data_IF_403407117765
#
_entry.id   IF_403407117765
#
_cell.length_a   1.000
_cell.length_b   1.000
_cell.length_c   1.000
_cell.angle_alpha   90.00
_cell.angle_beta   90.00
_cell.angle_gamma   90.00
#
_symmetry.space_group_name_H-M   'P 1'
#
loop_
_entity.id
_entity.type
_entity.pdbx_description
1 polymer ?
#
# COMPACT_ATOMS: atom_id res chain seq x y z
N UNK A 1 -69.16 75.45 -22.42
CA UNK A 1 -67.77 74.59 -21.48
C UNK A 1 -68.12 72.92 -21.07
N UNK A 2 -68.96 72.16 -21.74
CA UNK A 2 -68.82 71.12 -21.48
C UNK A 2 -68.30 69.96 -22.28
N UNK A 3 -67.47 70.48 -22.51
CA UNK A 3 -66.25 69.41 -23.83
C UNK A 3 -65.07 68.99 -22.67
N UNK A 4 -64.78 69.38 -21.81
CA UNK A 4 -63.58 69.46 -21.02
C UNK A 4 -64.07 68.18 -19.99
N UNK A 5 -64.93 67.77 -19.90
CA UNK A 5 -65.17 66.55 -18.93
C UNK A 5 -65.36 65.06 -19.25
N UNK A 6 -65.29 65.37 -20.59
CA UNK A 6 -65.21 63.87 -21.23
C UNK A 6 -64.06 63.03 -21.58
N UNK A 7 -62.72 63.94 -21.62
CA UNK A 7 -61.48 63.80 -21.85
C UNK A 7 -60.66 63.07 -20.97
N UNK A 8 -60.57 63.87 -19.71
CA UNK A 8 -60.99 63.04 -18.89
C UNK A 8 -61.28 61.59 -18.19
N UNK A 9 -62.53 61.54 -18.05
CA UNK A 9 -63.15 60.00 -17.89
C UNK A 9 -62.42 59.29 -18.62
N UNK A 10 -62.19 59.08 -19.51
CA UNK A 10 -61.85 58.13 -20.85
C UNK A 10 -60.21 57.64 -20.65
N UNK A 11 -59.04 59.29 -20.23
CA UNK A 11 -58.10 58.95 -19.86
C UNK A 11 -57.82 58.34 -18.50
N UNK A 12 -58.78 57.90 -17.24
CA UNK A 12 -58.17 56.97 -16.45
C UNK A 12 -59.21 56.29 -16.26
N UNK A 13 -59.97 55.61 -17.30
CA UNK A 13 -60.06 54.46 -17.33
C UNK A 13 -59.42 53.73 -18.15
N UNK A 14 -58.71 54.04 -19.52
CA UNK A 14 -57.67 53.43 -19.95
C UNK A 14 -56.02 53.63 -19.36
N UNK A 15 -55.98 54.09 -18.27
CA UNK A 15 -54.56 54.32 -17.45
C UNK A 15 -54.56 53.33 -15.93
N UNK A 16 -56.53 52.69 -15.87
CA UNK A 16 -56.65 51.57 -14.90
C UNK A 16 -56.47 50.40 -15.74
N UNK A 17 -57.05 50.04 -16.56
CA UNK A 17 -57.22 48.78 -17.41
C UNK A 17 -55.41 48.54 -18.09
N UNK A 18 -55.27 49.05 -18.17
CA UNK A 18 -53.66 48.83 -18.26
C UNK A 18 -52.73 48.48 -16.93
N UNK A 19 -53.29 49.38 -16.18
CA UNK A 19 -52.37 48.84 -14.39
C UNK A 19 -53.23 47.62 -14.20
N UNK A 20 -54.22 47.19 -14.27
CA UNK A 20 -54.79 46.25 -14.15
C UNK A 20 -54.11 44.87 -14.95
N UNK A 21 -53.94 45.07 -16.34
CA UNK A 21 -53.40 44.14 -16.90
C UNK A 21 -51.71 44.12 -17.03
N UNK A 22 -51.20 44.94 -16.53
CA UNK A 22 -49.62 44.88 -16.09
C UNK A 22 -49.46 44.12 -14.65
N UNK A 23 -50.64 44.12 -13.51
CA UNK A 23 -50.47 43.41 -12.47
C UNK A 23 -50.77 42.20 -12.34
N UNK A 24 -51.99 41.75 -13.15
CA UNK A 24 -52.33 40.59 -14.16
C UNK A 24 -50.87 39.75 -14.39
N UNK A 25 -50.32 40.82 -15.48
CA UNK A 25 -49.11 40.23 -15.98
C UNK A 25 -47.67 39.80 -15.27
N UNK A 26 -47.63 40.63 -13.87
CA UNK A 26 -46.60 40.94 -13.15
C UNK A 26 -47.07 39.71 -11.88
N UNK A 27 -48.61 38.80 -11.92
CA UNK A 27 -48.40 38.23 -11.05
C UNK A 27 -48.70 36.85 -11.89
N UNK A 28 -48.86 36.62 -13.14
CA UNK A 28 -48.63 35.56 -13.45
C UNK A 28 -46.92 35.26 -13.62
N UNK A 29 -46.31 36.27 -13.76
CA UNK A 29 -44.93 36.08 -13.78
C UNK A 29 -44.23 35.45 -12.71
N UNK A 30 -45.12 36.21 -11.44
CA UNK A 30 -44.49 35.42 -9.97
C UNK A 30 -44.89 33.92 -9.86
N UNK A 31 -46.32 33.34 -10.51
CA UNK A 31 -46.52 31.98 -10.36
C UNK A 31 -45.41 30.95 -11.26
N UNK A 32 -44.83 31.19 -12.24
CA UNK A 32 -43.83 30.44 -13.62
C UNK A 32 -42.49 31.31 -12.48
N UNK A 33 -42.07 31.56 -11.39
CA UNK A 33 -41.18 31.85 -10.63
C UNK A 33 -40.84 30.25 -10.04
N UNK A 34 -41.29 29.79 -9.43
CA UNK A 34 -41.44 28.79 -8.70
C UNK A 34 -41.58 27.00 -9.79
N UNK A 35 -40.31 27.00 -10.19
CA UNK A 35 -39.77 25.97 -10.43
C UNK A 35 -39.23 25.12 -9.17
N UNK A 36 -40.08 24.45 -8.69
CA UNK A 36 -39.73 23.06 -7.85
C UNK A 36 -38.28 23.19 -8.34
N UNK A 37 -37.36 23.64 -7.39
CA UNK A 37 -36.14 22.79 -7.51
C UNK A 37 -36.32 21.70 -6.83
N UNK A 38 -36.44 20.78 -7.41
CA UNK A 38 -36.68 19.15 -6.67
C UNK A 38 -35.26 18.49 -5.86
N UNK A 39 -36.13 18.78 -4.53
CA UNK A 39 -35.00 18.73 -3.78
C UNK A 39 -33.99 17.31 -4.10
N UNK A 40 -33.06 17.35 -4.70
CA UNK A 40 -32.07 16.14 -4.81
C UNK A 40 -32.07 15.59 -3.45
N UNK A 41 -32.95 14.66 -3.52
CA UNK A 41 -32.95 14.30 -2.16
C UNK A 41 -31.50 13.84 -1.63
N UNK A 42 -30.91 13.66 -0.81
CA UNK A 42 -29.49 13.52 -0.82
C UNK A 42 -29.83 11.95 -0.27
N UNK A 43 -28.82 11.41 -1.04
CA UNK A 43 -29.21 9.52 -0.93
C UNK A 43 -28.66 9.03 0.06
N UNK A 44 -29.63 8.78 0.89
CA UNK A 44 -28.75 8.03 2.23
C UNK A 44 -28.86 6.83 2.13
N UNK A 45 -27.68 6.30 2.63
CA UNK A 45 -27.15 4.84 2.59
C UNK A 45 -26.89 4.27 3.92
N UNK A 46 -27.57 2.80 3.89
CA UNK A 46 -27.60 2.57 5.12
C UNK A 46 -26.12 1.90 5.48
N UNK A 47 -25.78 1.93 6.68
CA UNK A 47 -24.23 1.40 7.86
C UNK A 47 -24.70 0.15 6.82
N UNK A 48 -25.23 -0.54 6.36
CA UNK A 48 -24.62 -2.51 5.86
C UNK A 48 -24.07 -1.97 4.90
N UNK A 49 -24.64 -1.16 3.66
CA UNK A 49 -23.52 -0.90 2.67
C UNK A 49 -22.44 -0.37 2.36
N UNK A 50 -21.58 -0.49 3.31
CA UNK A 50 -20.74 0.27 3.84
C UNK A 50 -19.76 -0.64 4.52
N UNK A 51 -20.05 -2.11 4.95
CA UNK A 51 -19.69 -3.82 5.37
C UNK A 51 -19.64 -4.44 4.38
N UNK A 52 -20.53 -4.20 3.02
CA UNK A 52 -20.61 -4.96 1.73
C UNK A 52 -19.64 -5.12 0.68
N UNK A 53 -18.66 -4.18 1.01
CA UNK A 53 -17.52 -4.15 0.31
C UNK A 53 -16.55 -5.29 0.26
N UNK A 54 -16.69 -6.09 -0.63
CA UNK A 54 -15.03 -7.38 -0.81
C UNK A 54 -13.96 -6.41 -0.90
N UNK A 55 -13.23 -6.66 0.03
CA UNK A 55 -11.36 -6.37 -0.12
C UNK A 55 -10.79 -7.62 -0.60
N UNK A 56 -9.93 -6.52 -1.30
CA UNK A 56 -8.65 -7.34 -2.38
C UNK A 56 -7.43 -6.94 -1.66
N UNK A 57 -6.33 -7.56 -1.25
CA UNK A 57 -5.08 -7.15 -0.98
C UNK A 57 -4.33 -8.56 -1.71
N UNK A 58 -2.71 -7.83 -1.61
CA UNK A 58 -2.01 -8.74 -2.50
C UNK A 58 -1.86 -8.64 -3.85
N UNK A 59 -1.11 -10.04 -3.87
CA UNK A 59 -0.90 -10.35 -5.62
C UNK A 59 -0.32 -10.97 -5.84
N UNK A 60 0.25 -12.12 -6.23
CA UNK A 60 1.80 -13.00 -6.55
C UNK A 60 1.30 -13.85 -7.06
N UNK A 61 2.25 -13.98 -8.22
CA UNK A 61 2.49 -15.02 -9.33
C UNK A 61 2.95 -16.32 -9.37
N UNK A 62 2.12 -17.69 -9.38
CA UNK A 62 2.70 -18.43 -9.82
C UNK A 62 4.43 -18.33 -10.37
N UNK A 63 5.58 -19.01 -10.55
CA UNK A 63 6.46 -19.49 -11.66
C UNK A 63 6.25 -18.95 -12.58
N UNK A 64 4.92 -19.62 -13.52
CA UNK A 64 5.10 -19.68 -15.01
C UNK A 64 3.53 -18.41 -15.17
N UNK A 65 3.37 -17.76 -14.21
CA UNK A 65 2.54 -16.86 -14.06
C UNK A 65 1.02 -17.24 -15.02
N UNK A 66 0.91 -18.39 -14.67
CA UNK A 66 -0.84 -18.73 -15.21
C UNK A 66 -1.74 -18.51 -14.15
N UNK A 67 -0.97 -17.99 -12.65
CA UNK A 67 -1.36 -18.45 -11.79
C UNK A 67 -1.15 -16.71 -10.78
N UNK A 68 -2.46 -16.25 -10.22
CA UNK A 68 -2.41 -15.03 -8.93
C UNK A 68 -2.89 -15.53 -7.79
N UNK A 69 -2.49 -15.53 -7.04
CA UNK A 69 -2.40 -15.83 -5.20
C UNK A 69 -3.01 -14.39 -4.79
N UNK A 70 -4.32 -14.22 -4.23
CA UNK A 70 -4.55 -13.06 -3.66
C UNK A 70 -5.15 -13.37 -1.97
N UNK A 71 -5.33 -12.31 -1.15
CA UNK A 71 -6.01 -12.46 0.26
C UNK A 71 -7.63 -11.84 -0.44
N UNK A 72 -8.34 -11.95 -0.17
CA UNK A 72 -9.67 -11.99 -0.07
C UNK A 72 -10.90 -11.63 0.80
N UNK A 73 -11.98 -11.20 1.25
CA UNK A 73 -13.12 -11.56 2.08
C UNK A 73 -14.07 -11.59 1.74
N UNK A 74 -14.09 -12.51 0.25
CA UNK A 74 -15.54 -12.85 -0.35
C UNK A 74 -16.11 -14.18 0.79
N UNK A 75 -15.48 -14.66 1.68
CA UNK A 75 -16.01 -15.16 2.28
C UNK A 75 -16.75 -14.99 3.68
N UNK A 76 -16.54 -13.88 3.86
CA UNK A 76 -16.85 -12.94 5.20
C UNK A 76 -15.81 -12.63 6.31
N UNK A 77 -14.77 -13.38 5.71
CA UNK A 77 -13.11 -13.38 6.47
C UNK A 77 -12.41 -13.54 5.51
N UNK A 78 -10.96 -12.74 5.56
CA UNK A 78 -10.10 -13.10 4.97
C UNK A 78 -9.67 -14.44 4.66
N UNK A 79 -9.36 -15.31 3.52
CA UNK A 79 -8.78 -16.38 2.91
C UNK A 79 -7.68 -16.05 1.79
N UNK A 80 -7.16 -16.38 1.94
CA UNK A 80 -6.14 -16.75 -0.01
C UNK A 80 -7.15 -17.71 -0.49
N UNK A 81 -7.11 -16.92 -2.06
CA UNK A 81 -7.30 -17.50 -3.06
C UNK A 81 -6.80 -17.10 -4.08
N UNK A 82 -7.09 -17.80 -5.50
CA UNK A 82 -6.07 -18.04 -6.50
C UNK A 82 -7.29 -17.82 -7.17
N UNK A 83 -6.45 -17.03 -8.83
CA UNK A 83 -7.30 -16.82 -10.44
C UNK A 83 -6.55 -17.31 -11.07
N UNK A 84 -6.88 -18.05 -12.29
CA UNK A 84 -6.24 -18.34 -13.50
C UNK A 84 -6.22 -17.53 -14.01
N UNK A 85 -5.30 -17.16 -14.58
CA UNK A 85 -5.37 -15.74 -15.52
C UNK A 85 -5.68 -16.06 -17.20
N UNK A 86 -5.71 -17.53 -17.22
CA UNK A 86 -6.09 -17.63 -18.34
C UNK A 86 -7.73 -17.43 -18.73
N UNK A 87 -8.12 -18.19 -17.74
CA UNK A 87 -9.73 -18.80 -17.98
C UNK A 87 -10.48 -17.52 -16.92
N UNK A 88 -9.94 -16.67 -15.73
CA UNK A 88 -10.43 -16.27 -15.11
C UNK A 88 -11.18 -16.55 -13.79
N UNK A 89 -10.84 -17.77 -13.98
CA UNK A 89 -11.57 -18.46 -13.29
C UNK A 89 -10.86 -18.40 -11.20
N UNK A 90 -11.73 -18.27 -10.28
CA UNK A 90 -11.15 -17.97 -8.96
C UNK A 90 -11.53 -19.19 -8.26
N UNK A 91 -10.74 -19.81 -7.37
CA UNK A 91 -11.11 -20.40 -6.81
C UNK A 91 -10.46 -20.55 -4.92
N UNK A 92 -10.96 -20.94 -4.25
CA UNK A 92 -10.63 -20.10 -2.62
C UNK A 92 -9.81 -21.54 -2.24
N UNK A 93 -8.33 -21.07 -1.49
CA UNK A 93 -6.89 -22.01 -1.56
C UNK A 93 -7.44 -22.51 0.40
N UNK A 94 -7.81 -21.42 0.96
CA UNK A 94 -7.45 -22.02 2.32
C UNK A 94 -9.62 -21.57 3.18
N UNK A 95 -9.83 -22.32 4.09
CA UNK A 95 -11.68 -22.14 4.45
C UNK A 95 -11.40 -22.23 6.22
N UNK A 96 -11.17 -20.88 6.12
CA UNK A 96 -11.32 -20.46 7.87
C UNK A 96 -12.16 -19.75 7.48
N UNK A 97 -12.91 -19.73 8.90
CA UNK A 97 -14.65 -18.94 9.46
C UNK A 97 -14.13 -18.17 10.67
N UNK A 98 -12.88 -18.26 11.21
CA UNK A 98 -12.50 -17.72 12.23
C UNK A 98 -11.60 -16.50 12.41
N UNK A 99 -10.77 -17.27 11.63
CA UNK A 99 -8.79 -16.39 11.66
C UNK A 99 -8.74 -15.89 10.30
N UNK A 100 -8.20 -14.69 10.42
CA UNK A 100 -7.61 -14.06 9.03
C UNK A 100 -6.58 -14.61 8.46
N UNK A 101 -6.51 -15.13 6.80
CA UNK A 101 -5.42 -15.61 6.39
C UNK A 101 -5.20 -14.75 5.43
N UNK A 102 -3.86 -14.50 5.19
CA UNK A 102 -3.04 -13.57 4.05
C UNK A 102 -1.83 -14.00 3.65
N UNK A 103 -2.21 -14.30 2.07
CA UNK A 103 -1.51 -14.49 1.07
C UNK A 103 -0.17 -13.85 1.33
N UNK A 104 1.09 -14.53 0.81
CA UNK A 104 2.61 -14.14 0.91
C UNK A 104 2.73 -14.15 -0.74
N UNK A 105 3.24 -15.28 -0.89
CA UNK A 105 3.92 -15.67 -2.16
C UNK A 105 3.94 -17.35 -2.54
N UNK A 106 4.03 -17.53 -3.27
CA UNK A 106 4.12 -19.04 -4.06
C UNK A 106 5.32 -19.00 -3.80
N UNK A 107 5.45 -20.92 -3.47
CA UNK A 107 7.01 -21.68 -3.24
C UNK A 107 7.82 -21.73 -4.57
N UNK A 108 8.43 -21.47 -5.40
CA UNK A 108 9.26 -21.24 -6.45
C UNK A 108 8.85 -23.09 -7.04
N UNK A 109 8.52 -23.00 -8.44
CA UNK A 109 8.34 -23.77 -9.22
C UNK A 109 7.60 -25.06 -8.27
N UNK A 110 6.51 -24.53 -7.79
CA UNK A 110 5.44 -25.25 -7.21
C UNK A 110 4.48 -24.18 -7.16
N UNK A 111 3.16 -25.18 -6.75
CA UNK A 111 1.48 -24.64 -6.36
C UNK A 111 1.47 -24.09 -5.18
N UNK A 112 2.44 -24.98 -3.90
CA UNK A 112 2.25 -24.31 -2.85
C UNK A 112 2.22 -22.73 -2.39
N UNK A 113 1.85 -22.43 -1.40
CA UNK A 113 2.16 -20.75 -1.04
C UNK A 113 2.37 -20.61 0.37
N UNK A 114 3.40 -19.73 0.60
CA UNK A 114 3.07 -18.92 1.67
C UNK A 114 1.81 -18.26 2.24
N UNK A 115 1.41 -18.36 3.35
CA UNK A 115 0.41 -17.61 3.98
C UNK A 115 0.65 -17.16 5.35
N UNK A 116 0.27 -15.73 5.76
CA UNK A 116 0.41 -15.61 7.46
C UNK A 116 -0.89 -15.44 8.02
N UNK A 117 -0.93 -15.90 9.40
CA UNK A 117 -2.07 -15.72 9.82
C UNK A 117 -2.30 -15.91 11.67
N UNK A 118 -2.79 -15.04 12.22
CA UNK A 118 -2.94 -15.43 14.16
C UNK A 118 -3.97 -16.45 14.70
N UNK A 119 -4.12 -16.31 15.39
CA UNK A 119 -4.98 -17.31 16.11
C UNK A 119 -5.45 -15.83 17.22
N UNK A 120 -6.79 -16.03 16.78
CA UNK A 120 -8.05 -15.57 17.91
C UNK A 120 -7.84 -14.24 17.79
N UNK A 121 -6.71 -13.77 16.75
CA UNK A 121 -6.13 -11.81 16.71
C UNK A 121 -5.62 -11.53 17.87
N UNK A 122 -4.72 -12.44 18.06
CA UNK A 122 -3.66 -12.05 19.54
C UNK A 122 -2.68 -11.54 18.77
N UNK A 123 -2.52 -11.31 17.22
CA UNK A 123 -1.26 -10.63 16.89
C UNK A 123 -0.14 -11.43 16.74
N UNK A 124 0.22 -12.73 17.01
CA UNK A 124 1.45 -13.57 17.10
C UNK A 124 1.37 -14.15 15.88
N UNK A 125 1.01 -13.26 14.29
CA UNK A 125 1.34 -14.03 13.71
C UNK A 125 2.49 -14.98 13.08
N UNK A 126 1.99 -16.31 12.11
CA UNK A 126 2.97 -16.99 11.94
C UNK A 126 3.19 -17.01 10.68
N UNK A 127 4.07 -17.90 9.79
CA UNK A 127 3.94 -17.94 8.52
C UNK A 127 3.92 -19.33 8.38
N UNK A 128 2.85 -19.45 7.27
CA UNK A 128 2.43 -21.32 7.08
C UNK A 128 2.37 -21.69 5.75
N UNK A 129 2.68 -22.86 5.43
CA UNK A 129 2.88 -23.49 3.82
C UNK A 129 1.71 -24.00 3.94
N UNK A 130 1.26 -24.18 2.95
CA UNK A 130 -0.38 -24.02 2.06
C UNK A 130 0.28 -25.56 1.05
N UNK A 131 0.32 -26.46 1.16
CA UNK A 131 0.63 -27.46 -0.11
C UNK A 131 -0.56 -27.30 -0.91
N UNK A 132 -0.22 -28.47 -1.88
CA UNK A 132 -1.00 -28.44 -3.41
C UNK A 132 -1.89 -29.34 -2.86
N UNK A 133 -2.53 -30.00 -1.84
CA UNK A 133 -3.18 -30.91 -1.40
C UNK A 133 -4.04 -30.07 0.03
N UNK A 134 -3.94 -28.95 -0.20
CA UNK A 134 -4.16 -27.73 0.89
C UNK A 134 -4.25 -28.02 1.88
N UNK A 135 -3.44 -29.36 2.39
CA UNK A 135 -2.98 -29.08 3.90
C UNK A 135 -1.78 -28.52 4.11
N UNK A 136 -1.52 -28.10 5.82
CA UNK A 136 -1.46 -26.30 6.08
C UNK A 136 0.00 -27.36 7.37
N UNK A 137 1.04 -26.67 7.19
CA UNK A 137 2.05 -26.36 7.92
C UNK A 137 2.55 -25.32 8.37
N UNK A 138 2.79 -24.84 9.89
CA UNK A 138 3.29 -24.04 10.52
C UNK A 138 4.77 -23.84 10.35
N UNK A 139 5.69 -23.02 9.96
CA UNK A 139 6.66 -22.67 9.74
C UNK A 139 7.40 -22.51 10.91
N UNK A 140 6.39 -21.60 11.25
CA UNK A 140 7.25 -20.69 12.28
C UNK A 140 6.58 -20.69 14.13
N UNK A 141 6.07 -22.30 14.30
CA UNK A 141 5.52 -22.08 16.06
C UNK A 141 6.07 -21.95 16.64
N UNK A 142 4.99 -21.26 17.72
CA UNK A 142 5.70 -20.81 19.20
C UNK A 142 4.12 -20.07 20.00
N UNK A 143 4.70 -19.36 20.65
CA UNK A 143 3.38 -19.88 21.83
C UNK A 143 3.37 -17.73 21.60
N UNK A 144 4.36 -17.19 21.77
CA UNK A 144 4.61 -15.65 22.24
C UNK A 144 5.89 -15.36 20.61
N UNK A 145 6.49 -16.03 19.99
CA UNK A 145 6.84 -15.24 18.59
C UNK A 145 6.12 -15.31 17.19
N UNK A 146 6.48 -14.14 16.97
CA UNK A 146 6.29 -13.47 15.57
C UNK A 146 6.95 -14.10 14.77
N UNK A 147 6.32 -14.09 13.42
CA UNK A 147 7.12 -13.55 12.51
C UNK A 147 6.45 -13.56 11.35
N UNK A 148 7.32 -12.39 10.64
CA UNK A 148 6.88 -12.05 9.45
C UNK A 148 7.43 -11.86 8.30
N UNK A 149 7.10 -12.44 6.89
CA UNK A 149 8.03 -12.54 5.72
C UNK A 149 8.35 -11.51 5.35
N UNK A 150 9.64 -11.58 4.84
CA UNK A 150 10.13 -10.25 4.51
C UNK A 150 10.83 -10.75 2.76
N UNK A 151 10.71 -11.50 2.49
CA UNK A 151 10.98 -11.42 0.95
C UNK A 151 11.78 -12.85 0.30
N UNK A 152 12.28 -12.98 -0.80
CA UNK A 152 13.13 -14.39 -1.40
C UNK A 152 14.68 -14.20 -1.26
N UNK A 153 15.24 -14.95 -1.33
CA UNK A 153 16.52 -14.78 -1.97
C UNK A 153 16.66 -14.39 -3.36
N UNK A 154 17.58 -14.14 -3.62
CA UNK A 154 17.47 -13.78 -5.13
C UNK A 154 17.80 -14.63 -6.00
N UNK A 155 18.38 -16.20 -5.77
CA UNK A 155 18.51 -17.14 -6.49
C UNK A 155 16.69 -18.08 -6.15
N UNK A 156 16.40 -17.59 -5.36
CA UNK A 156 14.70 -18.18 -4.86
C UNK A 156 14.34 -19.54 -4.26
N UNK A 157 16.09 -19.97 -3.89
CA UNK A 157 15.96 -21.29 -2.59
C UNK A 157 16.03 -20.88 -1.39
N UNK A 158 15.93 -19.80 -1.05
CA UNK A 158 15.57 -19.73 0.53
C UNK A 158 14.15 -18.01 0.68
N UNK A 159 14.05 -18.17 1.37
CA UNK A 159 12.94 -17.02 2.11
C UNK A 159 13.70 -16.27 3.02
N UNK A 160 13.30 -14.93 3.54
CA UNK A 160 14.05 -13.96 4.46
C UNK A 160 12.60 -13.94 5.33
N UNK A 161 12.57 -14.45 7.00
CA UNK A 161 11.58 -13.60 7.40
C UNK A 161 12.30 -12.67 9.19
N UNK A 162 11.66 -11.86 9.24
CA UNK A 162 11.71 -11.32 10.73
C UNK A 162 10.91 -12.16 11.93
N UNK A 163 11.64 -12.56 13.03
CA UNK A 163 10.89 -13.08 14.20
C UNK A 163 11.60 -12.46 15.43
N UNK A 164 10.93 -12.41 16.63
CA UNK A 164 10.96 -12.38 17.73
C UNK A 164 11.45 -13.12 18.80
N UNK A 165 11.53 -14.91 17.79
CA UNK A 165 12.08 -16.17 18.51
C UNK A 165 12.37 -15.94 19.76
N UNK A 166 14.13 -15.24 19.67
CA UNK A 166 15.52 -15.35 20.22
C UNK A 166 15.17 -14.65 21.61
N UNK A 167 14.43 -13.36 21.21
CA UNK A 167 14.06 -12.01 22.54
C UNK A 167 12.96 -11.59 22.13
N UNK A 168 12.09 -11.56 22.72
CA UNK A 168 10.43 -10.67 22.55
C UNK A 168 10.36 -9.32 21.76
N UNK A 169 11.71 -8.74 22.27
CA UNK A 169 11.62 -7.35 22.35
C UNK A 169 12.18 -7.26 21.20
N UNK A 170 12.93 -7.73 19.90
CA UNK A 170 13.56 -8.04 19.34
C UNK A 170 13.11 -8.38 17.86
N UNK A 171 13.03 -7.84 17.03
CA UNK A 171 13.06 -8.60 15.46
C UNK A 171 14.24 -9.29 15.07
N UNK A 172 14.68 -10.44 15.15
CA UNK A 172 16.21 -10.62 14.23
C UNK A 172 15.50 -11.12 12.70
N UNK A 173 16.66 -11.53 11.96
CA UNK A 173 16.53 -11.96 10.59
C UNK A 173 16.88 -13.23 10.30
N UNK A 174 15.81 -14.01 9.78
CA UNK A 174 16.26 -15.44 9.82
C UNK A 174 16.09 -15.35 8.33
N UNK A 175 16.55 -16.75 7.81
CA UNK A 175 15.94 -17.60 6.19
C UNK A 175 15.69 -18.99 6.58
N UNK A 176 15.20 -19.27 5.95
CA UNK A 176 14.25 -20.65 5.36
C UNK A 176 14.48 -20.94 4.24
N UNK A 177 15.32 -21.98 3.79
CA UNK A 177 15.70 -22.97 2.94
C UNK A 177 14.21 -23.79 2.19
N UNK A 178 13.89 -23.73 1.61
CA UNK A 178 12.71 -24.04 0.39
C UNK A 178 12.77 -25.88 0.90
N UNK A 179 12.22 -26.79 1.16
CA UNK A 179 12.06 -28.27 1.55
C UNK A 179 12.83 -28.67 2.62
N UNK A 180 13.73 -27.95 3.14
CA UNK A 180 14.44 -28.37 4.66
C UNK A 180 13.60 -26.95 5.59
N UNK A 181 12.93 -26.21 5.70
CA UNK A 181 12.02 -25.74 6.55
C UNK A 181 12.72 -25.47 8.02
N UNK A 182 14.22 -24.91 7.96
CA UNK A 182 14.61 -25.26 9.33
C UNK A 182 15.30 -23.38 9.61
N UNK A 183 14.98 -22.96 10.64
CA UNK A 183 15.51 -21.13 10.52
C UNK A 183 16.69 -21.27 10.72
N UNK A 184 17.58 -21.03 10.02
CA UNK A 184 19.13 -20.25 10.08
C UNK A 184 18.77 -18.57 10.35
N UNK A 185 19.55 -18.03 11.58
CA UNK A 185 19.32 -17.06 12.14
C UNK A 185 20.32 -16.12 11.31
N UNK A 186 20.29 -14.79 10.74
CA UNK A 186 20.99 -14.41 9.63
C UNK A 186 21.62 -12.71 10.13
N UNK A 187 20.98 -12.55 11.21
CA UNK A 187 21.13 -11.25 11.64
C UNK A 187 20.48 -11.26 13.43
N UNK A 188 21.14 -10.96 14.19
CA UNK A 188 21.00 -10.82 15.67
C UNK A 188 20.86 -9.35 15.73
N UNK A 189 19.66 -9.03 15.75
CA UNK A 189 19.42 -7.65 16.66
C UNK A 189 19.67 -7.52 17.91
N UNK A 190 20.12 -6.31 18.23
CA UNK A 190 20.51 -5.96 19.57
C UNK A 190 19.97 -4.33 19.74
N UNK A 191 19.68 -3.98 19.15
CA UNK A 191 20.14 -2.32 18.78
C UNK A 191 18.20 -1.72 18.36
N UNK A 192 17.20 -2.62 18.67
CA UNK A 192 16.01 -2.08 18.21
C UNK A 192 15.89 -1.78 16.75
N UNK A 193 16.41 -2.15 15.79
CA UNK A 193 17.20 -1.52 14.50
C UNK A 193 15.99 -2.68 13.53
N UNK A 194 15.25 -1.74 12.59
CA UNK A 194 14.10 -2.56 11.35
C UNK A 194 15.07 -2.90 10.33
N UNK A 195 15.23 -4.07 9.96
CA UNK A 195 15.86 -4.21 8.60
C UNK A 195 15.00 -4.03 7.47
N UNK A 196 15.62 -3.21 6.32
CA UNK A 196 14.63 -2.62 5.23
C UNK A 196 15.31 -3.60 4.39
N UNK A 197 16.60 -3.99 3.56
CA UNK A 197 16.75 -4.73 2.39
C UNK A 197 17.83 -5.40 3.18
N UNK A 198 18.29 -6.61 2.21
CA UNK A 198 19.25 -7.65 2.19
C UNK A 198 20.03 -7.48 0.83
N UNK A 199 21.27 -7.94 1.07
CA UNK A 199 21.89 -7.94 -0.53
C UNK A 199 21.93 -9.39 -1.00
N UNK A 200 22.08 -9.24 -2.15
CA UNK A 200 21.90 -10.81 -2.52
C UNK A 200 23.19 -12.04 -2.26
N UNK A 201 24.42 -11.41 -2.02
CA UNK A 201 25.51 -12.12 -1.48
C UNK A 201 25.31 -12.24 0.39
N UNK A 202 24.01 -11.62 1.00
CA UNK A 202 23.83 -11.61 2.36
C UNK A 202 25.23 -10.98 2.93
N UNK A 203 25.82 -10.05 2.76
CA UNK A 203 26.81 -9.32 3.21
C UNK A 203 26.49 -8.00 3.76
N UNK A 204 25.48 -7.35 2.93
CA UNK A 204 24.93 -6.01 3.71
C UNK A 204 23.66 -6.25 3.77
N UNK A 205 23.31 -5.45 4.88
CA UNK A 205 22.42 -5.33 5.62
C UNK A 205 21.64 -4.05 5.85
N UNK A 206 20.69 -3.08 4.91
CA UNK A 206 20.26 -1.94 5.17
C UNK A 206 19.51 -1.69 6.32
N UNK A 207 19.59 -0.79 7.64
CA UNK A 207 18.71 -0.90 8.70
C UNK A 207 18.38 1.00 8.64
N UNK A 208 17.09 0.34 9.57
CA UNK A 208 16.80 1.97 10.23
C UNK A 208 16.59 1.75 11.33
N UNK A 209 16.42 3.38 12.22
CA UNK A 209 16.03 3.55 13.57
C UNK A 209 15.16 4.54 13.37
N UNK A 210 13.78 4.50 14.01
CA UNK A 210 13.08 5.37 13.50
C UNK A 210 12.86 6.22 14.87
N UNK A 211 12.93 7.60 14.90
CA UNK A 211 13.34 8.83 15.94
C UNK A 211 11.98 9.69 16.46
N UNK A 212 11.16 9.70 14.93
CA UNK A 212 9.89 9.79 15.15
C UNK A 212 8.81 9.04 14.63
N UNK A 213 7.99 9.41 13.55
CA UNK A 213 6.82 8.77 13.02
C UNK A 213 6.45 9.07 11.69
N UNK A 214 8.01 9.81 11.42
CA UNK A 214 8.79 10.61 10.34
C UNK A 214 9.95 10.84 10.20
N UNK A 215 10.68 10.11 10.90
CA UNK A 215 12.07 10.57 10.69
C UNK A 215 13.16 9.56 11.53
N UNK A 216 13.58 8.83 10.39
CA UNK A 216 14.57 7.86 11.57
C UNK A 216 16.20 7.87 10.81
N UNK A 217 16.91 6.92 11.90
CA UNK A 217 18.23 7.04 11.44
C UNK A 217 18.55 5.96 10.23
N UNK A 218 19.22 5.95 9.38
CA UNK A 218 19.84 4.78 8.25
C UNK A 218 21.17 4.14 8.56
N UNK A 219 21.57 3.33 8.43
CA UNK A 219 22.37 2.31 8.50
C UNK A 219 22.64 1.15 7.90
N UNK A 220 24.12 0.93 6.92
CA UNK A 220 25.10 -0.19 6.57
C UNK A 220 25.20 -1.18 7.46
N UNK A 221 24.37 -2.09 7.64
CA UNK A 221 25.49 -3.31 8.54
C UNK A 221 26.57 -4.51 7.74
N UNK A 222 27.40 -4.44 8.00
CA UNK A 222 28.44 -5.68 7.23
C UNK A 222 28.36 -6.60 8.02
N UNK A 223 27.41 -7.89 7.54
CA UNK A 223 27.29 -9.14 8.37
C UNK A 223 28.96 -10.15 8.52
N UNK A 224 30.19 -9.73 7.66
CA UNK A 224 31.17 -10.27 7.88
C UNK A 224 31.99 -9.78 8.59
N UNK A 225 32.11 -8.18 8.89
CA UNK A 225 32.79 -7.45 9.88
C UNK A 225 31.75 -7.56 11.09
N UNK A 226 30.79 -6.83 11.18
CA UNK A 226 30.27 -7.04 12.03
C UNK A 226 29.84 -5.34 12.17
N UNK A 227 30.53 -4.45 11.46
CA UNK A 227 30.72 -3.03 11.32
C UNK A 227 29.18 -2.56 11.27
N UNK A 228 28.73 -1.61 11.70
CA UNK A 228 27.46 -0.53 11.95
C UNK A 228 27.93 0.53 11.68
N UNK A 229 27.82 1.29 10.26
CA UNK A 229 28.04 2.01 9.87
C UNK A 229 26.55 3.24 9.39
N UNK A 230 26.77 4.40 10.15
CA UNK A 230 25.47 5.54 9.96
C UNK A 230 25.29 5.85 8.42
N UNK A 231 24.45 6.24 7.74
CA UNK A 231 24.77 6.27 6.43
C UNK A 231 23.80 7.69 6.15
N UNK A 232 22.79 8.26 7.07
CA UNK A 232 21.64 9.15 7.26
C UNK A 232 23.02 9.65 7.20
N UNK A 233 22.67 11.53 6.30
CA UNK A 233 22.99 12.67 6.50
C UNK A 233 22.77 13.79 7.09
N UNK A 234 21.26 13.98 7.30
CA UNK A 234 20.42 14.87 8.20
C UNK A 234 19.78 14.20 8.79
N UNK A 235 18.23 14.81 9.45
CA UNK A 235 17.15 14.43 9.85
C UNK A 235 15.96 14.80 8.73
N UNK A 236 15.17 13.38 8.78
CA UNK A 236 14.67 12.92 7.47
C UNK A 236 13.97 12.10 7.14
N UNK A 237 13.05 11.46 6.50
CA UNK A 237 12.54 9.97 6.20
C UNK A 237 13.73 9.22 5.22
N UNK A 238 14.06 7.66 5.43
CA UNK A 238 14.64 7.44 4.82
C UNK A 238 14.09 5.92 4.48
N UNK A 239 14.42 5.28 3.52
CA UNK A 239 13.42 4.10 2.67
C UNK A 239 14.76 3.72 2.07
N UNK A 240 14.27 2.61 2.14
CA UNK A 240 15.06 1.17 1.09
C UNK A 240 14.74 1.42 -0.15
N UNK A 241 15.81 1.65 -1.25
CA UNK A 241 15.36 1.33 -2.42
C UNK A 241 16.04 -0.05 -3.42
N UNK A 242 16.53 -0.99 -2.38
CA UNK A 242 17.73 -2.27 -2.51
C UNK A 242 19.03 -1.78 -3.04
N UNK A 243 19.34 -3.05 -3.26
CA UNK A 243 20.86 -3.18 -3.83
C UNK A 243 20.79 -3.45 -4.79
N UNK A 244 22.30 -2.84 -5.62
CA UNK A 244 22.40 -3.56 -7.17
C UNK A 244 22.79 -4.76 -6.88
N UNK A 245 22.61 -5.73 -8.30
CA UNK A 245 22.93 -6.93 -8.55
C UNK A 245 24.72 -7.68 -7.71
N UNK A 246 25.55 -6.58 -8.64
CA UNK A 246 26.92 -6.42 -7.94
C UNK A 246 27.00 -6.43 -6.52
N UNK A 247 25.74 -5.68 -5.26
CA UNK A 247 26.45 -5.24 -4.42
C UNK A 247 27.23 -4.30 -3.79
N UNK A 248 27.83 -3.54 -4.82
CA UNK A 248 28.86 -2.62 -4.83
C UNK A 248 27.75 -1.04 -4.08
N UNK A 249 26.58 -1.23 -4.39
CA UNK A 249 25.53 0.10 -3.98
C UNK A 249 24.14 -0.32 -4.02
N UNK A 250 23.39 0.70 -2.76
CA UNK A 250 22.22 0.68 -2.61
C UNK A 250 21.61 2.01 -2.90
N UNK A 251 20.50 1.87 -2.99
CA UNK A 251 19.72 3.07 -3.35
C UNK A 251 18.49 2.92 -1.85
N UNK A 252 18.08 4.35 -2.38
CA UNK A 252 17.09 5.19 -0.97
C UNK A 252 16.91 6.55 -1.34
N UNK A 253 15.52 6.30 -1.03
CA UNK A 253 14.94 7.90 -0.77
C UNK A 253 14.83 8.33 0.33
N UNK A 254 14.83 9.58 0.03
CA UNK A 254 14.61 10.65 1.33
C UNK A 254 14.35 11.99 1.11
N UNK A 255 14.06 13.11 1.90
CA UNK A 255 13.70 13.91 2.26
C UNK A 255 14.35 14.85 2.51
N UNK A 256 15.45 14.80 3.24
CA UNK A 256 16.86 15.36 3.98
C UNK A 256 16.96 16.76 2.99
N UNK A 257 16.88 17.80 3.63
CA UNK A 257 17.35 18.98 3.20
C UNK A 257 16.22 19.54 2.04
N UNK A 258 15.33 18.55 1.83
CA UNK A 258 14.19 19.17 0.41
C UNK A 258 12.79 19.35 0.84
N UNK A 259 11.99 20.01 0.14
CA UNK A 259 10.71 19.95 0.17
C UNK A 259 9.88 18.41 0.21
N UNK A 260 10.42 17.80 -1.51
CA UNK A 260 10.02 16.44 -2.08
C UNK A 260 10.92 15.51 -1.75
N UNK A 261 10.56 14.28 -1.38
CA UNK A 261 11.61 12.88 -1.47
C UNK A 261 11.75 13.02 -2.75
N UNK A 262 12.90 12.48 -2.75
CA UNK A 262 14.21 12.61 -4.26
C UNK A 262 15.06 11.19 -3.67
N UNK A 263 15.39 10.28 -5.10
CA UNK A 263 16.09 9.39 -4.90
C UNK A 263 17.29 9.34 -5.21
N UNK A 264 18.40 8.68 -4.10
CA UNK A 264 20.17 8.51 -4.17
C UNK A 264 20.77 7.32 -4.39
N UNK A 265 22.02 7.08 -4.57
CA UNK A 265 22.82 6.16 -4.41
C UNK A 265 23.79 6.49 -3.42
N UNK A 266 24.31 5.38 -2.90
CA UNK A 266 25.29 5.05 -1.86
C UNK A 266 25.64 3.81 -2.60
N UNK A 267 27.28 4.22 -2.76
CA UNK A 267 28.75 3.24 -3.58
C UNK A 267 29.41 2.92 -1.58
N UNK A 268 29.08 1.65 -1.42
CA UNK A 268 29.49 0.92 -0.04
C UNK A 268 30.66 1.06 -0.01
N UNK A 269 31.98 0.79 -1.18
CA UNK A 269 33.22 1.22 -0.50
C UNK A 269 33.77 2.55 -0.62
N UNK A 270 33.37 3.80 -1.26
CA UNK A 270 33.34 5.05 -0.78
C UNK A 270 32.55 5.76 0.29
N UNK A 271 31.63 5.24 0.23
CA UNK A 271 31.00 5.93 1.03
C UNK A 271 30.15 7.71 -0.12
N UNK A 272 30.26 7.00 -0.97
CA UNK A 272 29.64 8.34 -1.95
C UNK A 272 28.83 8.54 -2.10
N UNK A 273 27.65 9.78 -2.18
CA UNK A 273 26.27 9.68 -2.11
C UNK A 273 26.19 10.29 -2.93
N UNK A 274 25.06 10.06 -4.48
CA UNK A 274 25.02 10.81 -5.58
C UNK A 274 23.00 10.55 -5.80
N UNK A 275 22.39 12.36 -6.04
CA UNK A 275 21.28 12.02 -6.50
C UNK A 275 20.74 11.38 -7.72
N UNK A 276 19.94 10.36 -7.87
CA UNK A 276 19.57 9.45 -9.14
C UNK A 276 18.71 10.49 -9.77
N UNK A 277 18.03 10.07 -8.82
CA UNK A 277 16.36 11.36 -9.39
C UNK A 277 15.45 12.40 -8.57
N UNK A 278 15.59 13.47 -8.70
CA UNK A 278 14.63 14.44 -8.60
C UNK A 278 13.65 14.83 -8.72
N UNK A 279 12.54 15.29 -8.75
CA UNK A 279 11.40 16.03 -9.02
C UNK A 279 10.44 17.45 -8.36
N UNK A 280 9.25 17.53 -9.05
CA UNK A 280 8.64 19.08 -7.73
C UNK A 280 7.62 18.17 -6.98
N UNK A 281 8.01 16.62 -6.63
CA UNK A 281 6.96 15.61 -6.19
C UNK A 281 7.60 14.73 -5.57
N UNK A 282 6.80 13.78 -4.69
CA UNK A 282 7.48 13.25 -3.92
C UNK A 282 7.78 11.88 -4.57
N UNK A 283 8.89 11.53 -4.82
CA UNK A 283 9.39 9.95 -5.52
C UNK A 283 8.65 9.04 -4.03
N UNK A 284 7.55 8.04 -4.60
CA UNK A 284 7.11 7.17 -3.78
C UNK A 284 8.00 5.46 -3.19
N UNK A 285 8.64 5.56 -4.34
CA UNK A 285 9.40 4.01 -4.81
C UNK A 285 10.17 4.18 -5.74
N UNK A 286 10.93 2.96 -5.65
CA UNK A 286 12.15 2.87 -6.88
C UNK A 286 12.56 1.57 -6.39
N UNK A 287 12.49 0.47 -7.88
CA UNK A 287 13.17 -0.19 -7.66
C UNK A 287 14.08 -0.61 -9.38
N UNK A 288 14.33 -2.01 -9.42
CA UNK A 288 15.43 -1.96 -10.29
C UNK A 288 14.52 -3.58 -10.90
N UNK A 289 14.57 -3.49 -12.10
CA UNK A 289 13.73 -5.09 -13.40
C UNK A 289 14.60 -5.64 -13.01
N UNK A 290 14.58 -7.03 -12.91
CA UNK A 290 15.00 -8.34 -12.68
C UNK A 290 16.72 -8.49 -12.98
N UNK A 291 16.61 -7.86 -14.32
CA UNK A 291 17.84 -8.05 -14.99
C UNK A 291 19.14 -6.31 -15.29
N UNK A 292 18.17 -5.38 -14.32
CA UNK A 292 18.97 -3.82 -13.90
C UNK A 292 18.84 -3.07 -15.04
N UNK A 293 17.84 -3.97 -16.59
CA UNK A 293 17.75 -2.79 -17.50
C UNK A 293 17.27 -1.63 -17.49
N UNK A 294 16.17 -2.00 -16.36
CA UNK A 294 15.26 -0.11 -16.12
C UNK A 294 14.82 0.17 -14.62
N UNK A 295 14.77 0.79 -14.40
CA UNK A 295 14.69 1.54 -12.97
C UNK A 295 13.06 2.11 -13.29
N UNK A 296 12.16 1.85 -11.99
CA UNK A 296 10.96 2.17 -11.93
C UNK A 296 10.77 3.35 -11.17
N UNK A 297 10.50 4.00 -11.00
CA UNK A 297 10.36 5.25 -9.95
C UNK A 297 9.10 6.01 -9.97
N UNK A 298 8.09 5.58 -8.71
CA UNK A 298 6.78 5.93 -8.55
C UNK A 298 6.87 7.81 -8.24
N UNK A 299 5.98 8.48 -8.83
CA UNK A 299 5.84 9.87 -8.03
C UNK A 299 3.99 10.22 -7.71
N UNK A 300 4.46 10.54 -6.94
CA UNK A 300 3.11 11.31 -6.34
C UNK A 300 2.55 12.81 -6.66
N UNK A 301 2.52 12.50 -8.09
CA UNK A 301 2.31 13.89 -8.74
C UNK A 301 0.52 14.47 -8.57
N UNK A 302 0.46 15.33 -7.58
CA UNK A 302 -1.16 16.10 -7.61
C UNK A 302 -1.86 14.60 -7.30
N UNK A 303 -1.69 14.28 -6.04
CA UNK A 303 -2.57 12.92 -5.46
C UNK A 303 -2.50 11.70 -6.65
N UNK A 304 -2.02 11.66 -7.54
CA UNK A 304 -1.61 10.64 -8.22
C UNK A 304 -0.36 9.89 -8.80
N UNK A 305 -0.13 8.51 -8.54
CA UNK A 305 1.08 7.39 -8.79
C UNK A 305 1.28 7.55 -10.64
N UNK A 306 2.11 8.36 -10.63
CA UNK A 306 2.94 8.41 -12.02
C UNK A 306 4.24 7.57 -12.06
#
# INVERSE_FOLDING_TARGET
PIWNKFHGIRSLEATNILMKRLLIGAALLLIYSCEDTASKSIAQYDIDLFFKNISIGGGYFSSDESKLAFTSNASGIYNVYEVDINSGETSQRTQSDTESFYALSYIPNSNALLYSADKGGNEISHIYLLKEDNSTVDLTPGETEKARFFGWSKDRTCFYYQSNKRDERFFDLYKMKVDEWDPILIYENQQNLSVESVSNNERYFLLSKYTTTSTNDFYLFDNQTRALTQVSDGAGSYSSAGFSDDNTTFFFITDVGKEFAYLKSYEIESGKQEVIYESDWDVMYSYLSEKETYRVIGINEDGRTN
#
